data_IF_457780097040
#
_entry.id   IF_457780097040
#
_cell.length_a   1.000
_cell.length_b   1.000
_cell.length_c   1.000
_cell.angle_alpha   90.00
_cell.angle_beta   90.00
_cell.angle_gamma   90.00
#
_symmetry.space_group_name_H-M   'P 1'
#
loop_
_entity.id
_entity.type
_entity.pdbx_description
1 polymer ?
#
# COMPACT_ATOMS: atom_id res chain seq x y z
N UNK A 1 -18.18 4.17 -10.04
CA UNK A 1 -16.93 3.92 -9.13
C UNK A 1 -15.98 5.33 -8.55
N UNK A 2 -16.13 5.38 -7.20
CA UNK A 2 -15.45 6.38 -6.39
C UNK A 2 -14.07 6.22 -6.69
N UNK A 3 -12.85 6.80 -7.47
CA UNK A 3 -11.68 7.08 -7.43
C UNK A 3 -11.14 6.66 -6.14
N UNK A 4 -10.61 5.08 -5.67
CA UNK A 4 -9.24 5.59 -4.25
C UNK A 4 -8.44 6.61 -4.25
N UNK A 5 -8.82 7.53 -3.54
CA UNK A 5 -7.89 8.67 -3.33
C UNK A 5 -7.19 9.07 -1.88
N UNK A 6 -5.94 9.24 -2.06
CA UNK A 6 -5.00 9.58 -0.98
C UNK A 6 -5.38 10.63 -0.13
N UNK A 7 -5.74 11.46 -0.50
CA UNK A 7 -6.02 12.91 -0.27
C UNK A 7 -7.15 13.24 0.45
N UNK A 8 -8.26 12.32 0.08
CA UNK A 8 -9.35 12.04 0.92
C UNK A 8 -9.45 11.23 2.16
N UNK A 9 -8.84 9.97 1.70
CA UNK A 9 -8.07 9.58 2.66
C UNK A 9 -6.94 10.15 4.14
N UNK A 10 -6.65 11.02 3.58
CA UNK A 10 -5.74 11.75 4.35
C UNK A 10 -6.31 13.16 5.09
N UNK A 11 -7.61 13.37 4.35
CA UNK A 11 -8.74 14.37 5.08
C UNK A 11 -9.26 14.27 6.20
N UNK A 12 -9.66 12.56 5.94
CA UNK A 12 -10.67 12.20 6.61
C UNK A 12 -9.77 11.56 8.08
N UNK A 13 -8.41 10.94 7.76
CA UNK A 13 -7.49 11.06 8.51
C UNK A 13 -7.07 11.71 9.84
N UNK A 14 -7.13 13.46 9.32
CA UNK A 14 -6.86 14.41 10.03
C UNK A 14 -7.39 14.93 11.07
N UNK A 15 -9.18 14.29 10.38
CA UNK A 15 -10.16 14.83 11.31
C UNK A 15 -10.34 13.96 12.78
N UNK A 16 -9.29 12.51 13.05
CA UNK A 16 -9.31 12.00 14.04
C UNK A 16 -7.95 11.94 14.66
N UNK A 17 -7.61 12.56 15.18
CA UNK A 17 -6.36 12.66 15.67
C UNK A 17 -5.71 11.83 16.80
N UNK A 18 -6.61 11.24 17.17
CA UNK A 18 -6.97 9.65 18.18
C UNK A 18 -6.38 8.85 18.32
N UNK A 19 -6.12 8.31 16.28
CA UNK A 19 -5.85 7.01 15.37
C UNK A 19 -4.59 6.84 15.42
N UNK A 20 -4.17 5.67 16.44
CA UNK A 20 -2.63 4.93 16.57
C UNK A 20 -2.72 4.38 15.75
N UNK A 21 -3.48 2.98 15.72
CA UNK A 21 -3.35 1.83 14.61
C UNK A 21 -4.12 1.77 13.31
N UNK A 22 -3.70 1.85 12.27
CA UNK A 22 -4.42 1.38 11.06
C UNK A 22 -4.45 0.45 10.28
N UNK A 23 -4.95 -0.38 10.29
CA UNK A 23 -5.11 -1.97 9.35
C UNK A 23 -5.53 -1.26 7.91
N UNK A 24 -4.61 -1.61 6.74
CA UNK A 24 -5.02 -1.01 5.39
C UNK A 24 -4.70 -2.03 4.36
N UNK A 25 -5.46 -2.16 3.60
CA UNK A 25 -4.73 -2.72 1.79
C UNK A 25 -3.65 -2.42 1.47
N UNK A 26 -2.93 -3.27 0.61
CA UNK A 26 -1.27 -3.03 0.34
C UNK A 26 -1.33 -1.90 -0.76
N UNK A 27 -2.43 -1.37 -1.34
CA UNK A 27 -2.47 -0.16 -2.61
C UNK A 27 -1.85 0.96 -1.62
N UNK A 28 -0.86 1.48 -2.52
CA UNK A 28 -0.09 2.42 -2.29
C UNK A 28 -0.53 3.87 -2.09
N UNK A 29 -1.88 4.15 -2.29
CA UNK A 29 -2.33 5.03 -2.16
C UNK A 29 -3.19 5.51 -0.61
N UNK A 30 -3.51 4.09 -0.30
CA UNK A 30 -3.73 4.27 1.37
C UNK A 30 -2.55 4.77 2.06
N UNK A 31 -1.63 3.64 1.80
CA UNK A 31 0.03 4.22 2.65
C UNK A 31 0.09 5.55 2.20
N UNK A 32 0.05 6.27 1.40
CA UNK A 32 0.13 7.57 1.27
C UNK A 32 -0.70 8.62 1.69
N UNK A 33 -1.81 8.24 1.76
CA UNK A 33 -3.02 8.84 2.45
C UNK A 33 -2.64 8.87 4.22
N UNK A 34 -2.59 7.81 5.10
CA UNK A 34 -1.99 7.31 6.15
C UNK A 34 -0.85 8.20 6.80
N UNK A 35 0.46 8.54 5.71
CA UNK A 35 1.57 8.83 5.77
C UNK A 35 1.28 10.57 5.95
N UNK A 36 0.08 11.20 5.41
CA UNK A 36 -0.37 12.83 4.92
C UNK A 36 -1.25 13.41 6.27
N UNK A 37 -2.21 11.79 6.63
CA UNK A 37 -3.25 12.32 7.62
C UNK A 37 -3.00 12.15 9.05
N UNK A 38 -2.06 10.89 9.20
CA UNK A 38 -1.86 10.83 10.42
C UNK A 38 -0.68 9.85 10.77
N UNK A 39 0.28 10.90 10.50
CA UNK A 39 1.71 10.15 10.17
C UNK A 39 2.30 9.29 11.59
N UNK A 40 1.77 9.62 12.41
CA UNK A 40 1.87 8.96 13.72
C UNK A 40 1.26 7.78 14.19
N UNK A 41 0.25 7.38 12.92
CA UNK A 41 -0.29 5.85 13.28
C UNK A 41 0.45 5.09 12.74
N UNK A 42 0.27 3.63 13.09
CA UNK A 42 1.25 2.23 13.36
C UNK A 42 0.34 1.57 11.94
N UNK A 43 1.13 1.73 10.82
CA UNK A 43 0.53 0.85 9.89
C UNK A 43 0.25 -1.03 10.07
N UNK A 44 -0.06 -1.37 9.47
CA UNK A 44 -0.54 -2.74 9.61
C UNK A 44 -0.86 -3.39 7.98
N UNK A 45 -0.62 -4.49 7.52
CA UNK A 45 -0.95 -4.82 6.44
C UNK A 45 -2.30 -5.84 6.47
N UNK A 46 -3.19 -5.66 6.13
CA UNK A 46 -4.99 -6.62 6.32
C UNK A 46 -4.58 -7.73 6.23
N UNK A 47 -4.68 -8.84 7.10
CA UNK A 47 -4.20 -10.21 6.68
C UNK A 47 -6.04 -10.59 5.98
N UNK A 48 -6.82 -9.93 5.86
CA UNK A 48 -7.76 -10.65 5.28
C UNK A 48 -7.24 -10.40 3.36
N UNK A 49 -6.44 -9.21 3.10
CA UNK A 49 -5.91 -9.50 1.82
C UNK A 49 -4.95 -10.06 1.80
N UNK A 50 -4.29 -10.78 2.16
CA UNK A 50 -2.83 -11.48 2.40
C UNK A 50 -3.37 -13.16 1.88
N UNK A 51 -4.51 -13.48 3.01
CA UNK A 51 -5.50 -14.72 2.60
C UNK A 51 -6.09 -14.58 1.23
N UNK A 52 -6.36 -13.65 0.80
CA UNK A 52 -7.22 -13.28 -0.46
C UNK A 52 -6.35 -13.83 -1.86
N UNK A 53 -5.23 -12.57 -1.17
CA UNK A 53 -3.92 -12.57 -2.19
C UNK A 53 -3.59 -14.17 -2.54
N UNK A 54 -3.14 -14.72 -1.69
CA UNK A 54 -3.33 -16.13 -1.76
C UNK A 54 -3.84 -16.88 -2.29
N UNK A 55 -4.86 -17.17 -2.13
CA UNK A 55 -6.15 -17.85 -2.64
C UNK A 55 -6.28 -17.41 -3.98
N UNK A 56 -6.11 -16.05 -4.62
CA UNK A 56 -5.66 -15.55 -6.05
C UNK A 56 -4.77 -16.00 -6.84
N UNK A 57 -3.32 -15.98 -6.26
CA UNK A 57 -1.90 -16.13 -6.65
C UNK A 57 -2.19 -17.72 -6.82
N UNK A 58 -2.74 -18.44 -6.30
CA UNK A 58 -2.74 -20.08 -7.19
C UNK A 58 -3.00 -19.87 -8.06
N UNK A 59 -3.59 -18.76 -9.06
CA UNK A 59 -4.15 -19.55 -10.18
C UNK A 59 -3.57 -18.56 -11.09
N UNK A 60 -2.17 -17.66 -10.57
CA UNK A 60 -1.79 -16.27 -11.48
C UNK A 60 -0.64 -16.86 -11.85
N UNK A 61 0.32 -17.41 -10.43
CA UNK A 61 1.66 -17.49 -10.53
C UNK A 61 2.43 -18.55 -11.20
N UNK A 62 3.44 -18.53 -12.33
CA UNK A 62 4.40 -19.18 -12.62
C UNK A 62 5.48 -19.54 -11.69
N UNK A 63 5.58 -20.71 -11.84
CA UNK A 63 6.67 -21.62 -10.53
C UNK A 63 8.03 -20.47 -9.94
N UNK A 64 8.84 -19.46 -11.28
CA UNK A 64 9.86 -18.53 -10.79
C UNK A 64 9.72 -17.48 -10.18
N UNK A 65 8.29 -16.72 -9.72
CA UNK A 65 8.32 -15.43 -9.16
C UNK A 65 8.57 -14.92 -7.69
N UNK A 66 9.27 -14.34 -7.89
CA UNK A 66 10.13 -14.51 -6.42
C UNK A 66 8.90 -13.20 -5.84
N UNK A 67 8.31 -13.33 -5.24
CA UNK A 67 7.51 -12.77 -4.28
C UNK A 67 8.71 -11.22 -3.44
N UNK A 68 8.28 -10.21 -3.56
CA UNK A 68 8.91 -9.05 -3.65
C UNK A 68 8.33 -8.90 -1.85
N UNK A 69 8.61 -9.29 -0.79
CA UNK A 69 7.84 -8.50 0.02
C UNK A 69 8.97 -7.59 0.43
N UNK A 70 8.44 -6.42 0.01
CA UNK A 70 9.54 -4.86 -0.01
C UNK A 70 8.85 -4.30 -1.13
N UNK A 71 7.72 -2.84 -1.06
CA UNK A 71 7.88 -2.17 -1.86
C UNK A 71 9.31 -1.60 -2.33
N UNK A 72 10.05 -1.65 -3.49
CA UNK A 72 10.51 -1.00 -4.00
C UNK A 72 10.43 -0.36 -5.78
N UNK A 73 9.67 -0.08 -6.10
CA UNK A 73 9.70 0.45 -7.32
C UNK A 73 11.02 1.76 -7.69
N UNK A 74 11.63 1.12 -8.11
CA UNK A 74 12.69 1.91 -9.38
C UNK A 74 11.78 1.53 -10.73
N UNK A 75 11.42 2.41 -10.84
CA UNK A 75 11.56 2.83 -12.66
C UNK A 75 13.09 2.77 -12.82
N UNK A 76 13.09 3.06 -14.97
CA UNK A 76 14.23 2.70 -15.21
C UNK A 76 14.62 4.10 -15.09
N UNK A 77 16.23 3.93 -14.87
CA UNK A 77 17.17 5.21 -14.12
C UNK A 77 17.69 5.64 -15.30
N UNK A 78 17.14 7.10 -15.62
CA UNK A 78 18.17 7.99 -17.33
C UNK A 78 19.61 7.05 -16.77
N UNK A 79 19.88 7.06 -17.91
CA UNK A 79 21.10 6.20 -18.49
C UNK A 79 21.78 7.32 -19.13
N UNK A 80 22.32 8.55 -18.35
CA UNK A 80 23.82 9.46 -19.25
C UNK A 80 24.90 8.55 -19.56
N UNK A 81 25.12 8.50 -20.62
CA UNK A 81 26.04 7.34 -21.60
C UNK A 81 26.66 8.75 -22.38
N UNK A 82 27.19 9.49 -22.32
CA UNK A 82 28.90 9.35 -22.17
C UNK A 82 29.19 10.19 -23.81
#
# INVERSE_FOLDING_TARGET
>A
METRSAKETADWLARWPEIEIVSRDRCGIYAQGIRQGAPKARQFADRFHLLQNLRVGWHIIPTESRLCVGCGHQGPADRRRG
#
